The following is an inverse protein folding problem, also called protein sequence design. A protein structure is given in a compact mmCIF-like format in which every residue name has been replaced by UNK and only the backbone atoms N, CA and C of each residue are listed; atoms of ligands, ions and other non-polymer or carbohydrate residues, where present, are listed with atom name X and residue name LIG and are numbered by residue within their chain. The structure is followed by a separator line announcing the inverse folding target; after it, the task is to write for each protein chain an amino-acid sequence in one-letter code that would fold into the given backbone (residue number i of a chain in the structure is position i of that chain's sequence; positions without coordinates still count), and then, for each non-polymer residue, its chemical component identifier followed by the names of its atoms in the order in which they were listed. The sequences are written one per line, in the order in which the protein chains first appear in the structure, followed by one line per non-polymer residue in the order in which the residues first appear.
data_IF_625064873134
#
_entry.id   IF_625064873134
#
_cell.length_a   1.000
_cell.length_b   1.000
_cell.length_c   1.000
_cell.angle_alpha   90.00
_cell.angle_beta   90.00
_cell.angle_gamma   90.00
#
_symmetry.space_group_name_H-M   'P 1'
#
loop_
_entity.id
_entity.type
_entity.pdbx_description
1 polymer ?
#
# COMPACT_ATOMS: atom_id res chain seq x y z
N UNK A 1 -15.39 -21.31 -17.23
CA UNK A 1 -13.83 -21.33 -17.47
C UNK A 1 -13.23 -20.20 -16.83
N UNK A 2 -13.66 -18.86 -17.68
CA UNK A 2 -12.77 -17.39 -17.36
C UNK A 2 -13.18 -17.21 -16.52
N UNK A 3 -14.29 -17.20 -15.54
CA UNK A 3 -14.20 -16.51 -14.44
C UNK A 3 -13.62 -17.51 -13.12
N UNK A 4 -13.51 -18.27 -13.45
CA UNK A 4 -12.71 -19.43 -12.34
C UNK A 4 -11.12 -18.58 -12.21
N UNK A 5 -10.54 -18.80 -13.15
CA UNK A 5 -9.24 -17.72 -13.37
C UNK A 5 -9.25 -16.17 -12.67
N UNK A 6 -10.19 -15.81 -13.44
CA UNK A 6 -10.34 -14.37 -12.62
C UNK A 6 -10.24 -14.19 -10.70
N UNK A 7 -11.12 -15.16 -10.31
CA UNK A 7 -11.25 -15.60 -9.18
C UNK A 7 -9.90 -15.59 -8.22
N UNK A 8 -9.33 -16.50 -9.04
CA UNK A 8 -8.31 -17.50 -8.39
C UNK A 8 -6.93 -16.42 -8.43
N UNK A 9 -6.95 -15.43 -9.65
CA UNK A 9 -6.10 -14.22 -9.79
C UNK A 9 -6.28 -13.22 -9.38
N UNK A 10 -7.76 -12.89 -8.48
CA UNK A 10 -8.12 -11.44 -7.55
C UNK A 10 -7.50 -12.33 -6.10
N UNK A 11 -7.73 -13.43 -6.05
CA UNK A 11 -7.82 -13.76 -4.10
C UNK A 11 -6.02 -13.95 -3.94
N UNK A 12 -5.36 -14.19 -5.62
CA UNK A 12 -3.96 -13.95 -5.12
C UNK A 12 -3.06 -12.35 -4.64
N UNK A 13 -4.09 -11.47 -5.56
CA UNK A 13 -3.46 -10.47 -5.20
C UNK A 13 -3.73 -9.87 -3.95
N UNK A 14 -5.08 -10.46 -2.99
CA UNK A 14 -5.67 -9.94 -2.05
C UNK A 14 -4.78 -9.53 -0.95
N UNK A 15 -3.91 -10.62 -0.54
CA UNK A 15 -2.95 -10.60 0.37
C UNK A 15 -1.72 -9.59 0.13
N UNK A 16 -1.11 -9.36 -1.16
CA UNK A 16 0.10 -8.69 -1.45
C UNK A 16 -0.60 -6.88 -1.17
N UNK A 17 -1.83 -6.79 -1.94
CA UNK A 17 -2.26 -5.11 -1.98
C UNK A 17 -2.78 -5.15 -0.41
N UNK A 18 -3.29 -5.75 0.33
CA UNK A 18 -3.66 -5.56 1.50
C UNK A 18 -2.42 -5.15 2.67
N UNK A 19 -1.30 -6.55 2.20
CA UNK A 19 0.09 -5.53 2.83
C UNK A 19 0.30 -4.38 2.72
N UNK A 20 0.87 -4.17 1.72
CA UNK A 20 1.24 -2.93 1.03
C UNK A 20 0.69 -1.83 1.45
N UNK A 21 -0.48 -2.06 1.58
CA UNK A 21 -1.77 -0.27 2.66
C UNK A 21 -1.84 -0.32 3.58
N UNK A 22 -1.31 -1.35 4.30
CA UNK A 22 -0.95 -1.79 5.97
C UNK A 22 0.30 -0.75 6.43
N UNK A 23 1.03 -1.43 5.44
CA UNK A 23 2.61 -0.73 5.63
C UNK A 23 2.29 0.56 5.22
N UNK A 24 2.03 1.57 4.01
CA UNK A 24 2.11 2.47 4.00
C UNK A 24 0.92 3.28 4.84
N UNK A 25 -0.45 2.89 5.41
CA UNK A 25 -0.75 3.11 6.78
C UNK A 25 0.12 3.42 7.30
N UNK A 26 0.52 2.65 8.08
CA UNK A 26 1.54 2.89 9.39
C UNK A 26 3.01 3.66 9.08
N UNK A 27 3.48 3.49 8.41
CA UNK A 27 4.38 4.62 7.75
C UNK A 27 3.95 6.15 7.56
N UNK A 28 2.93 5.98 6.55
CA UNK A 28 2.34 7.79 6.85
C UNK A 28 1.78 8.36 8.13
N UNK A 29 1.01 7.22 8.89
CA UNK A 29 0.58 7.36 10.55
C UNK A 29 1.99 8.13 11.36
N UNK A 30 2.99 7.90 11.09
CA UNK A 30 4.41 7.52 11.88
C UNK A 30 5.01 8.67 11.52
N UNK A 31 4.67 9.39 10.30
CA UNK A 31 5.29 10.59 10.10
C UNK A 31 4.51 11.69 10.30
N UNK A 32 3.08 11.31 9.75
CA UNK A 32 2.38 12.25 10.28
C UNK A 32 0.93 12.09 11.09
N UNK A 33 1.31 12.06 12.56
CA UNK A 33 0.31 11.47 13.29
C UNK A 33 -1.00 12.41 13.38
N UNK A 34 -1.89 11.81 12.61
CA UNK A 34 -3.58 12.84 12.74
C UNK A 34 -4.14 11.68 13.34
N UNK A 35 -4.83 12.54 14.68
CA UNK A 35 -6.11 12.00 15.51
C UNK A 35 -7.02 12.22 14.50
N UNK A 36 -7.78 11.13 14.65
CA UNK A 36 -9.17 11.04 14.06
C UNK A 36 -9.69 11.99 15.22
N UNK A 37 -9.77 13.09 15.30
CA UNK A 37 -10.89 14.00 15.71
C UNK A 37 -11.77 13.92 15.35
N UNK A 38 -13.65 14.47 15.98
CA UNK A 38 -14.91 14.73 15.47
C UNK A 38 -14.45 16.44 14.71
N UNK A 39 -14.65 16.19 13.29
CA UNK A 39 -14.34 17.57 12.49
C UNK A 39 -15.51 18.11 12.85
N UNK A 40 -15.40 19.55 13.54
CA UNK A 40 -16.11 20.10 13.69
C UNK A 40 -16.40 21.31 12.20
N UNK A 41 -18.15 21.52 12.22
CA UNK A 41 -18.05 21.74 11.13
C UNK A 41 -17.48 23.25 10.92
N UNK A 42 -16.58 23.41 9.72
CA UNK A 42 -15.63 25.02 9.38
C UNK A 42 -14.42 24.56 9.02
N UNK A 43 -13.71 23.33 10.16
CA UNK A 43 -12.30 22.59 10.13
C UNK A 43 -11.88 22.21 8.83
N UNK A 44 -11.47 23.44 8.18
CA UNK A 44 -10.97 23.18 6.99
C UNK A 44 -9.57 22.97 6.86
N UNK A 45 -8.54 23.19 7.89
CA UNK A 45 -7.20 22.39 8.22
C UNK A 45 -7.60 21.13 8.28
N UNK A 46 -8.24 20.92 9.45
CA UNK A 46 -7.84 18.97 9.70
C UNK A 46 -8.41 18.28 8.10
N UNK A 47 -9.73 19.28 7.37
CA UNK A 47 -10.32 18.49 6.33
C UNK A 47 -8.54 18.25 5.26
N UNK A 48 -8.39 19.32 4.92
CA UNK A 48 -6.88 19.73 3.96
C UNK A 48 -6.07 18.66 4.53
N UNK A 49 -5.45 18.32 5.54
CA UNK A 49 -4.60 17.63 5.87
C UNK A 49 -4.94 16.34 5.73
N UNK A 50 -6.41 15.58 5.97
CA UNK A 50 -6.77 14.39 5.60
C UNK A 50 -6.34 14.17 4.07
N UNK A 51 -7.18 15.18 3.23
CA UNK A 51 -6.94 15.05 2.11
C UNK A 51 -4.97 14.43 1.60
N UNK A 52 -4.51 15.88 1.98
CA UNK A 52 -3.12 15.14 1.96
C UNK A 52 -1.89 13.93 1.78
N UNK A 53 -2.99 13.44 3.52
CA UNK A 53 -2.51 12.25 3.67
C UNK A 53 -2.98 11.13 2.82
N UNK A 54 -4.50 11.48 2.09
CA UNK A 54 -4.88 10.34 1.04
C UNK A 54 -4.20 10.35 -0.14
N UNK A 55 -4.08 11.73 -0.63
CA UNK A 55 -3.17 12.00 -1.77
C UNK A 55 -1.60 11.02 -2.07
N UNK A 56 -0.90 11.32 -0.68
CA UNK A 56 0.44 10.40 -0.90
C UNK A 56 0.21 8.77 -0.36
N UNK A 57 -1.09 9.01 0.18
CA UNK A 57 -1.17 7.35 0.37
C UNK A 57 -1.55 6.71 -1.00
N UNK A 58 -2.29 7.39 -2.00
CA UNK A 58 -3.08 6.77 -3.29
C UNK A 58 -1.47 7.17 -4.54
N UNK A 59 -0.89 8.39 -4.29
CA UNK A 59 0.39 8.32 -5.11
C UNK A 59 1.36 6.93 -4.92
N UNK A 60 1.68 6.68 -3.25
CA UNK A 60 2.29 5.35 -3.24
C UNK A 60 1.68 3.55 -3.58
N UNK A 61 0.45 4.17 -3.38
CA UNK A 61 -0.22 2.95 -4.06
C UNK A 61 -0.08 2.81 -5.73
N UNK A 62 -0.40 3.60 -5.91
CA UNK A 62 0.07 3.99 -7.80
C UNK A 62 1.41 3.54 -8.43
N UNK A 63 2.23 3.91 -7.47
CA UNK A 63 3.68 3.81 -7.96
C UNK A 63 4.23 2.10 -7.44
N UNK A 64 3.67 1.63 -6.91
CA UNK A 64 3.65 0.23 -6.21
C UNK A 64 3.02 -0.30 -7.40
N UNK A 65 2.08 -0.36 -7.88
CA UNK A 65 1.16 -0.81 -8.50
C UNK A 65 1.48 -0.73 -9.47
N UNK A 66 2.17 0.44 -10.52
CA UNK A 66 2.49 0.63 -11.69
C UNK A 66 4.02 -0.62 -11.59
N UNK A 67 4.86 -0.45 -11.06
CA UNK A 67 6.07 -1.14 -10.89
C UNK A 67 5.08 -2.34 -10.95
N UNK A 68 4.77 -3.22 -10.33
CA UNK A 68 4.00 -4.35 -10.24
C UNK A 68 3.45 -5.00 -12.10
N UNK A 69 2.42 -4.34 -12.43
CA UNK A 69 1.51 -4.19 -13.39
C UNK A 69 2.85 -4.15 -14.63
N UNK A 70 3.64 -3.15 -14.63
CA UNK A 70 4.59 -3.35 -16.04
C UNK A 70 5.38 -4.51 -15.61
N UNK A 71 5.72 -5.23 -14.62
CA UNK A 71 6.57 -6.49 -14.52
C UNK A 71 5.15 -7.80 -14.91
N UNK A 72 4.59 -7.48 -14.50
CA UNK A 72 3.33 -8.55 -14.85
C UNK A 72 2.79 -8.43 -16.17
N UNK A 73 3.23 -7.21 -16.97
CA UNK A 73 2.80 -7.00 -18.47
C UNK A 73 3.94 -7.72 -19.65
N UNK A 74 4.69 -7.50 -18.97
CA UNK A 74 6.10 -8.23 -19.22
C UNK A 74 6.41 -9.82 -19.02
N UNK A 75 5.96 -10.21 -18.06
CA UNK A 75 5.52 -11.71 -17.59
C UNK A 75 4.76 -12.57 -18.98
N UNK A 76 3.55 -11.66 -19.02
CA UNK A 76 2.40 -12.02 -19.72
C UNK A 76 2.85 -12.07 -21.18
N UNK A 77 3.42 -10.95 -21.56
CA UNK A 77 3.97 -10.92 -23.37
C UNK A 77 5.02 -12.39 -23.17
N UNK A 78 6.13 -12.23 -22.21
CA UNK A 78 6.49 -13.29 -22.48
C UNK A 78 6.35 -15.06 -22.38
N UNK A 79 5.20 -14.83 -22.05
CA UNK A 79 5.15 -16.60 -21.67
C UNK A 79 3.63 -16.96 -22.21
N UNK A 80 3.16 -16.63 -23.51
CA UNK A 80 2.23 -16.78 -24.29
C UNK A 80 0.49 -16.59 -23.46
N UNK A 81 0.51 -15.64 -23.21
CA UNK A 81 -1.02 -14.87 -22.68
C UNK A 81 -1.24 -15.97 -21.42
N UNK A 82 -0.92 -16.12 -20.70
CA UNK A 82 -1.02 -16.77 -19.38
C UNK A 82 -1.37 -15.60 -18.31
N UNK A 83 -2.75 -15.59 -18.26
CA UNK A 83 -3.31 -14.61 -17.24
C UNK A 83 -2.63 -14.75 -15.45
N UNK A 84 -2.95 -15.89 -15.27
CA UNK A 84 -2.35 -16.73 -14.05
C UNK A 84 -1.34 -16.36 -13.35
N UNK A 85 -0.06 -16.12 -14.71
CA UNK A 85 1.54 -16.34 -14.53
C UNK A 85 1.64 -14.66 -14.27
N UNK A 86 0.88 -13.77 -15.13
CA UNK A 86 1.03 -12.24 -15.50
C UNK A 86 0.58 -11.85 -13.16
N UNK A 87 -0.45 -12.64 -13.38
CA UNK A 87 -0.75 -12.06 -11.60
C UNK A 87 -0.29 -12.82 -10.64
N UNK A 88 0.79 -13.84 -10.67
CA UNK A 88 1.40 -14.52 -9.90
C UNK A 88 2.93 -13.73 -9.79
N UNK A 89 3.64 -13.28 -10.38
CA UNK A 89 4.50 -11.86 -10.90
C UNK A 89 4.08 -10.77 -10.32
N UNK A 90 2.91 -10.18 -10.26
CA UNK A 90 2.61 -8.88 -10.04
C UNK A 90 2.48 -9.14 -8.31
N UNK A 91 1.94 -10.16 -7.78
CA UNK A 91 1.79 -10.65 -6.41
C UNK A 91 2.96 -10.80 -5.86
N UNK A 92 4.13 -11.18 -6.35
CA UNK A 92 5.21 -11.35 -6.17
C UNK A 92 6.38 -10.11 -5.97
N UNK A 93 6.01 -9.25 -6.98
CA UNK A 93 6.87 -7.85 -7.27
C UNK A 93 5.80 -7.03 -6.04
N UNK A 94 4.49 -7.14 -5.29
CA UNK A 94 3.97 -6.27 -4.80
C UNK A 94 4.51 -6.67 -3.32
N UNK A 95 4.62 -7.73 -3.26
CA UNK A 95 5.46 -8.59 -1.42
C UNK A 95 6.60 -8.19 -1.88
N UNK A 96 7.61 -8.14 -2.67
CA UNK A 96 8.69 -7.52 -2.25
C UNK A 96 9.16 -6.06 -2.26
N UNK A 97 8.11 -5.31 -2.71
CA UNK A 97 7.72 -4.16 -2.33
C UNK A 97 7.95 -3.84 -0.29
N UNK A 98 6.07 -4.37 -0.28
CA UNK A 98 6.20 -4.10 0.98
C UNK A 98 7.19 -5.08 1.68
N UNK A 99 8.63 -5.96 1.44
CA UNK A 99 9.27 -5.95 2.12
C UNK A 99 10.33 -4.91 2.57
N UNK A 100 10.54 -4.89 0.80
CA UNK A 100 11.36 -3.53 1.12
C UNK A 100 11.35 -2.24 1.80
N UNK A 101 9.71 -1.68 1.71
CA UNK A 101 8.94 -0.68 2.72
C UNK A 101 9.72 -1.32 3.80
N UNK A 102 9.57 -2.52 4.68
CA UNK A 102 9.47 -2.71 6.20
C UNK A 102 11.02 -1.90 6.91
N UNK A 103 12.03 -1.82 6.63
CA UNK A 103 12.91 -1.28 6.90
C UNK A 103 13.13 0.28 6.74
N UNK A 104 12.52 1.00 6.02
CA UNK A 104 11.56 2.40 6.28
C UNK A 104 11.05 2.49 7.41
N UNK A 105 9.66 1.86 7.55
CA UNK A 105 8.77 1.50 8.58
C UNK A 105 9.60 1.36 9.75
N UNK A 106 10.24 0.42 9.93
CA UNK A 106 10.99 0.33 11.02
C UNK A 106 12.15 1.60 11.83
N UNK A 107 12.50 1.98 11.09
CA UNK A 107 13.31 3.15 10.93
C UNK A 107 12.24 4.46 11.24
N UNK A 108 11.06 4.67 10.80
CA UNK A 108 10.16 5.46 11.24
C UNK A 108 9.81 5.33 12.88
N UNK A 109 9.26 3.64 12.97
CA UNK A 109 9.03 3.34 14.16
C UNK A 109 9.97 4.04 15.25
N UNK A 110 11.22 3.59 15.25
CA UNK A 110 12.44 4.03 16.45
C UNK A 110 12.42 5.64 16.39
N UNK A 111 12.06 6.46 15.37
CA UNK A 111 12.45 8.07 15.19
C UNK A 111 10.85 8.89 16.17
N UNK A 112 9.77 7.79 15.50
CA UNK A 112 8.42 8.79 15.97
C UNK A 112 7.82 7.77 16.90
N UNK A 113 8.11 6.66 17.76
CA UNK A 113 7.47 5.80 18.52
C UNK A 113 6.24 6.57 19.40
N UNK A 114 5.44 6.19 19.15
CA UNK A 114 4.24 7.10 19.98
C UNK A 114 4.10 6.92 21.50
N UNK A 115 4.99 5.93 21.65
CA UNK A 115 4.56 5.31 23.38
C UNK A 115 5.38 5.62 24.04
N UNK A 116 6.69 6.41 23.95
CA UNK A 116 7.99 7.43 24.11
C UNK A 116 7.64 8.49 24.65
N UNK A 117 6.29 8.73 24.14
CA UNK A 117 6.30 10.45 24.58
C UNK A 117 4.71 10.67 24.86
N UNK A 118 4.24 9.58 25.34
CA UNK A 118 3.16 9.67 26.87
C UNK A 118 3.59 10.17 28.07
N UNK A 119 2.77 11.34 28.32
CA UNK A 119 3.07 12.31 29.27
C UNK A 119 2.31 11.22 30.65
N UNK A 120 3.04 11.00 31.62
CA UNK A 120 2.43 10.12 33.05
C UNK A 120 2.11 11.44 33.93
#
# INVERSE_FOLDING_TARGET
PQHREVVIAAVMLVLPVNFLFALLENYIFLLFPTREMAVSPGDLQGTGRRMVVLVVKMLGVTIAGSIAGIAAALSYAGTGDSLLLACAVAAIVLMLIGIAMMPLLCRAFVRFDPSVDTPV
#
